data_IF_207060586012
#
_entry.id   IF_207060586012
#
_cell.length_a   1.000
_cell.length_b   1.000
_cell.length_c   1.000
_cell.angle_alpha   90.00
_cell.angle_beta   90.00
_cell.angle_gamma   90.00
#
_symmetry.space_group_name_H-M   'P 1'
#
loop_
_entity.id
_entity.type
_entity.pdbx_description
1 polymer ?
#
# COMPACT_ATOMS: atom_id res chain seq x y z
N UNK A 1 -48.58 -29.47 59.50
CA UNK A 1 -49.01 -28.31 57.76
C UNK A 1 -47.83 -27.47 57.19
N UNK A 2 -46.86 -28.16 56.12
CA UNK A 2 -45.39 -27.54 55.69
C UNK A 2 -46.66 -27.03 53.89
N UNK A 3 -46.54 -25.96 53.86
CA UNK A 3 -46.89 -25.05 53.03
C UNK A 3 -45.86 -25.11 52.18
N UNK A 4 -45.80 -25.48 50.69
CA UNK A 4 -44.77 -25.47 49.45
C UNK A 4 -44.93 -23.97 48.95
N UNK A 5 -43.99 -23.71 49.01
CA UNK A 5 -43.89 -22.19 48.03
C UNK A 5 -43.36 -22.30 46.84
N UNK A 6 -44.30 -22.55 45.51
CA UNK A 6 -43.39 -22.24 44.43
C UNK A 6 -42.93 -21.33 43.50
N UNK A 7 -41.90 -21.54 43.68
CA UNK A 7 -40.83 -20.77 43.18
C UNK A 7 -40.82 -20.32 41.31
N UNK A 8 -41.93 -19.43 40.77
CA UNK A 8 -41.92 -18.90 39.51
C UNK A 8 -40.58 -18.29 38.69
N UNK A 9 -39.70 -18.79 38.49
CA UNK A 9 -38.69 -18.46 37.61
C UNK A 9 -39.29 -17.69 35.70
N UNK A 10 -39.13 -16.68 36.00
CA UNK A 10 -39.60 -15.74 35.19
C UNK A 10 -38.44 -15.11 34.26
N UNK A 11 -38.50 -16.57 33.14
CA UNK A 11 -37.15 -15.95 31.84
C UNK A 11 -37.70 -15.24 31.12
N UNK A 12 -36.81 -13.62 31.21
CA UNK A 12 -37.62 -12.46 29.63
C UNK A 12 -36.32 -12.67 28.84
N UNK A 13 -37.12 -13.08 27.77
CA UNK A 13 -36.52 -13.44 26.60
C UNK A 13 -36.01 -12.19 26.03
N UNK A 14 -34.66 -11.39 25.91
CA UNK A 14 -34.40 -10.19 25.45
C UNK A 14 -34.36 -10.14 23.84
N UNK A 15 -34.42 -9.36 22.82
CA UNK A 15 -34.08 -9.62 21.39
C UNK A 15 -33.06 -9.24 20.85
N UNK A 16 -32.20 -10.12 20.48
CA UNK A 16 -31.04 -9.53 20.23
C UNK A 16 -30.68 -8.93 18.65
N UNK A 17 -30.66 -7.69 18.84
CA UNK A 17 -31.31 -6.98 17.21
C UNK A 17 -29.97 -7.08 16.70
N UNK A 18 -29.81 -7.83 15.64
CA UNK A 18 -28.11 -8.10 15.13
C UNK A 18 -28.44 -6.80 13.80
N UNK A 19 -27.42 -5.95 14.31
CA UNK A 19 -26.77 -4.80 13.26
C UNK A 19 -25.60 -5.50 11.81
N UNK A 20 -26.65 -4.94 10.85
CA UNK A 20 -25.82 -5.52 9.61
C UNK A 20 -25.13 -4.31 9.75
N UNK A 21 -23.97 -4.11 10.58
CA UNK A 21 -22.71 -3.52 10.16
C UNK A 21 -22.56 -3.82 8.18
N UNK A 22 -22.61 -2.61 7.69
CA UNK A 22 -22.20 -2.32 6.43
C UNK A 22 -20.68 -2.46 6.12
N UNK A 23 -20.20 -2.95 5.09
CA UNK A 23 -18.35 -3.49 4.99
C UNK A 23 -17.66 -1.84 5.25
N UNK A 24 -16.86 -1.75 6.06
CA UNK A 24 -15.99 -0.67 5.78
C UNK A 24 -15.40 -0.45 4.71
N UNK A 25 -15.27 0.92 4.17
CA UNK A 25 -14.72 1.14 2.77
C UNK A 25 -13.35 0.36 2.48
N UNK A 26 -12.55 -0.43 1.35
CA UNK A 26 -11.29 -0.52 1.42
C UNK A 26 -10.51 0.60 1.86
N UNK A 27 -9.40 -0.37 2.56
CA UNK A 27 -8.25 0.62 3.41
C UNK A 27 -7.66 2.06 1.95
N UNK A 28 -7.70 2.64 2.23
CA UNK A 28 -6.73 3.96 1.83
C UNK A 28 -5.73 3.23 0.14
N UNK A 29 -5.87 4.03 -0.90
CA UNK A 29 -4.71 3.68 -1.57
C UNK A 29 -3.37 3.95 -1.21
N UNK A 30 -2.58 3.45 -0.34
CA UNK A 30 -1.40 4.56 -0.05
C UNK A 30 -0.46 5.06 -0.96
N UNK A 31 -0.38 6.05 -1.57
CA UNK A 31 -0.04 6.71 -1.78
C UNK A 31 1.81 6.24 -1.54
N UNK A 32 2.29 6.21 -2.27
CA UNK A 32 3.60 6.05 -1.89
C UNK A 32 4.67 7.05 -1.90
N UNK A 33 5.15 7.28 -0.44
CA UNK A 33 5.69 8.13 0.00
C UNK A 33 6.78 8.38 -0.96
N UNK A 34 6.52 9.79 -1.69
CA UNK A 34 7.30 10.12 -2.98
C UNK A 34 8.68 11.03 -2.47
N UNK A 35 8.39 11.94 -0.97
CA UNK A 35 9.20 12.83 -0.31
C UNK A 35 10.47 11.85 0.62
N UNK A 36 10.20 10.59 0.68
CA UNK A 36 11.14 9.72 1.18
C UNK A 36 11.72 8.92 0.10
N UNK A 37 11.16 8.66 -0.80
CA UNK A 37 11.84 8.23 -2.26
C UNK A 37 12.86 8.95 -2.58
N UNK A 38 12.54 10.12 -3.03
CA UNK A 38 13.35 11.23 -3.41
C UNK A 38 14.45 11.73 -2.42
N UNK A 39 14.22 11.30 -1.08
CA UNK A 39 15.53 11.99 -0.46
C UNK A 39 16.19 10.61 -0.01
N UNK A 40 15.66 9.57 -0.40
CA UNK A 40 16.47 8.30 -0.66
C UNK A 40 17.44 8.15 -1.74
N UNK A 41 17.12 8.89 -2.45
CA UNK A 41 17.34 8.90 -4.22
C UNK A 41 18.68 9.99 -4.39
N UNK A 42 18.48 10.93 -3.25
CA UNK A 42 19.57 11.81 -2.89
C UNK A 42 18.91 12.87 -4.25
N UNK A 43 17.61 13.59 -4.90
CA UNK A 43 17.13 14.29 -5.77
C UNK A 43 15.72 15.12 -5.13
N UNK A 44 15.72 16.14 -5.18
CA UNK A 44 14.03 16.82 -5.10
C UNK A 44 12.78 16.10 -5.22
N UNK A 45 12.04 16.19 -4.73
CA UNK A 45 10.71 15.23 -4.65
C UNK A 45 10.06 15.91 -6.22
N UNK A 46 9.88 16.82 -6.08
CA UNK A 46 9.01 17.61 -7.37
C UNK A 46 10.27 16.75 -8.58
N UNK A 47 11.40 16.74 -8.28
CA UNK A 47 12.00 15.74 -9.83
C UNK A 47 11.78 14.91 -9.93
N UNK A 48 12.04 13.91 -8.74
CA UNK A 48 11.45 12.40 -8.65
C UNK A 48 9.64 12.42 -9.20
N UNK A 49 8.93 13.45 -8.88
CA UNK A 49 7.03 12.77 -9.46
C UNK A 49 7.23 13.55 -10.85
N UNK A 50 8.33 14.30 -11.34
CA UNK A 50 8.44 14.89 -12.55
C UNK A 50 8.74 14.18 -13.76
N UNK A 51 9.67 12.91 -12.83
CA UNK A 51 10.32 11.98 -13.97
C UNK A 51 9.53 10.87 -14.03
N UNK A 52 8.73 10.51 -12.85
CA UNK A 52 7.67 8.85 -12.54
C UNK A 52 6.61 9.58 -12.99
N UNK A 53 6.31 10.87 -13.77
CA UNK A 53 5.40 10.69 -14.58
C UNK A 53 4.79 10.55 -16.40
N UNK A 54 6.35 9.70 -16.62
CA UNK A 54 6.39 9.74 -17.98
C UNK A 54 6.12 7.72 -17.60
N UNK A 55 6.07 7.35 -16.71
CA UNK A 55 5.97 5.75 -16.28
C UNK A 55 4.65 5.29 -16.08
N UNK A 56 4.37 4.11 -16.70
CA UNK A 56 3.26 3.65 -16.58
C UNK A 56 3.21 2.23 -15.59
N UNK A 57 2.92 2.71 -14.06
CA UNK A 57 2.86 1.99 -13.31
C UNK A 57 1.55 0.80 -13.17
N UNK A 58 1.89 -0.45 -13.08
CA UNK A 58 0.84 -1.39 -12.92
C UNK A 58 0.00 -1.10 -11.65
N UNK A 59 -1.85 -1.15 -11.94
CA UNK A 59 -2.85 -0.71 -11.48
C UNK A 59 -2.66 -1.84 -10.27
N UNK A 60 -2.64 -2.76 -10.51
CA UNK A 60 -2.78 -4.26 -9.04
C UNK A 60 -1.41 -4.05 -7.93
N UNK A 61 -0.21 -3.15 -8.87
CA UNK A 61 0.77 -3.18 -8.03
C UNK A 61 2.21 -4.59 -8.82
N UNK A 62 1.45 -5.22 -9.22
CA UNK A 62 2.23 -6.39 -9.68
C UNK A 62 2.92 -6.09 -11.34
N UNK A 63 3.67 -5.70 -11.95
CA UNK A 63 4.14 -5.48 -12.87
C UNK A 63 4.67 -6.52 -13.40
N UNK A 64 4.40 -6.89 -14.46
CA UNK A 64 5.73 -8.33 -15.51
C UNK A 64 7.14 -7.55 -15.62
N UNK A 65 8.15 -8.45 -15.90
CA UNK A 65 9.52 -8.02 -15.77
C UNK A 65 9.63 -7.12 -16.90
N UNK A 66 9.15 -7.49 -18.00
CA UNK A 66 9.29 -6.40 -19.37
C UNK A 66 8.60 -5.09 -19.04
N UNK A 67 7.49 -5.04 -18.13
CA UNK A 67 6.78 -3.66 -18.16
C UNK A 67 7.66 -2.86 -17.24
N UNK A 68 8.04 -3.75 -15.83
CA UNK A 68 9.46 -3.17 -14.99
C UNK A 68 11.08 -2.71 -16.14
N UNK A 69 10.84 -2.97 -16.67
CA UNK A 69 11.98 -2.58 -17.64
C UNK A 69 11.51 -1.52 -18.16
N UNK A 70 10.86 -1.64 -18.73
CA UNK A 70 10.14 -0.52 -19.75
C UNK A 70 9.52 1.04 -18.92
N UNK A 71 9.57 0.67 -17.77
CA UNK A 71 9.25 2.04 -16.85
C UNK A 71 10.37 2.70 -16.05
N UNK A 72 11.38 1.54 -16.17
CA UNK A 72 12.77 1.76 -15.82
C UNK A 72 13.35 2.41 -16.80
N UNK A 73 13.52 2.18 -17.95
CA UNK A 73 14.18 2.78 -19.15
C UNK A 73 13.90 3.93 -19.30
N UNK A 74 12.76 4.68 -18.76
CA UNK A 74 12.59 6.00 -19.02
C UNK A 74 12.90 6.71 -17.48
N UNK A 75 12.71 6.04 -16.06
CA UNK A 75 12.74 6.80 -15.21
C UNK A 75 14.38 6.82 -14.56
N UNK A 76 15.37 5.61 -14.95
CA UNK A 76 16.49 6.06 -14.43
C UNK A 76 16.78 7.30 -15.09
N UNK A 77 17.02 7.15 -16.53
CA UNK A 77 18.45 8.36 -17.23
C UNK A 77 17.40 9.85 -16.70
N UNK A 78 16.15 10.11 -16.32
CA UNK A 78 15.45 10.99 -15.87
C UNK A 78 16.48 11.72 -14.36
N UNK A 79 16.22 10.75 -13.78
CA UNK A 79 16.84 10.40 -12.43
C UNK A 79 18.32 11.00 -12.56
N UNK A 80 18.76 10.24 -13.48
CA UNK A 80 20.50 10.39 -13.76
C UNK A 80 20.85 11.55 -14.23
N UNK A 81 19.87 12.86 -14.87
CA UNK A 81 20.26 13.67 -15.38
C UNK A 81 20.25 14.82 -14.10
N UNK A 82 19.69 14.66 -13.05
CA UNK A 82 19.64 15.07 -11.38
C UNK A 82 20.66 14.57 -10.83
N UNK A 83 20.86 13.56 -11.02
CA UNK A 83 22.39 12.56 -9.68
C UNK A 83 22.40 11.68 -10.57
N UNK A 84 23.74 11.66 -11.46
CA UNK A 84 24.62 10.77 -12.19
C UNK A 84 24.71 9.33 -11.32
N UNK A 85 24.85 9.49 -9.88
CA UNK A 85 25.52 8.63 -8.89
C UNK A 85 24.32 7.46 -8.70
N UNK A 86 22.65 7.67 -9.19
CA UNK A 86 21.91 6.75 -8.95
C UNK A 86 21.84 5.56 -10.36
N UNK A 87 22.17 4.35 -9.34
CA UNK A 87 22.27 3.06 -10.16
C UNK A 87 21.33 2.17 -10.39
N UNK A 88 20.90 1.93 -11.00
CA UNK A 88 19.99 0.71 -11.10
C UNK A 88 19.23 -0.26 -9.95
N UNK A 89 20.93 -0.72 -9.25
CA UNK A 89 20.16 -1.47 -8.11
C UNK A 89 20.16 -0.21 -7.10
N UNK A 90 20.52 0.90 -6.88
CA UNK A 90 20.52 1.49 -5.90
C UNK A 90 18.63 2.33 -6.22
N UNK A 91 17.68 2.34 -7.31
CA UNK A 91 16.67 2.78 -7.86
C UNK A 91 16.10 1.76 -7.41
N UNK A 92 16.18 0.60 -7.65
CA UNK A 92 15.69 -0.99 -8.13
C UNK A 92 15.40 -1.05 -5.95
N UNK A 93 16.60 -0.73 -5.15
CA UNK A 93 16.63 -1.07 -3.61
C UNK A 93 15.85 0.23 -3.15
N UNK A 94 15.42 1.57 -3.42
CA UNK A 94 14.94 2.47 -2.83
C UNK A 94 13.31 2.10 -3.20
N UNK A 95 12.85 1.69 -4.39
CA UNK A 95 11.83 1.65 -4.63
C UNK A 95 10.91 0.30 -3.91
N UNK A 96 11.95 -1.13 -3.79
CA UNK A 96 11.08 -2.02 -2.99
C UNK A 96 11.06 -1.49 -1.37
N UNK A 97 12.08 -0.84 -1.22
CA UNK A 97 12.30 -0.12 0.42
C UNK A 97 10.77 0.51 0.54
N UNK A 98 9.96 1.30 0.15
CA UNK A 98 9.00 1.41 0.06
C UNK A 98 7.87 1.21 -0.51
N UNK A 99 7.66 -0.08 -0.75
CA UNK A 99 6.71 -1.04 -1.50
C UNK A 99 6.42 -1.64 -0.62
N UNK A 100 4.43 -1.60 -0.39
CA UNK A 100 3.94 -1.87 0.54
C UNK A 100 3.89 -4.08 0.73
N UNK A 101 3.52 -3.80 -0.55
CA UNK A 101 3.95 -5.56 -1.10
C UNK A 101 5.40 -6.58 -0.95
N UNK A 102 6.28 -5.46 -0.56
CA UNK A 102 7.53 -6.35 -0.53
C UNK A 102 8.18 -5.84 -1.77
N UNK A 103 9.27 -6.58 -1.78
CA UNK A 103 10.32 -6.11 -3.02
C UNK A 103 10.00 -6.79 -4.25
N UNK A 104 10.18 -6.19 -5.45
CA UNK A 104 9.71 -6.87 -6.84
C UNK A 104 10.87 -8.09 -7.05
N UNK A 105 10.43 -9.36 -7.86
CA UNK A 105 11.21 -9.90 -8.23
C UNK A 105 12.25 -9.69 -9.19
N UNK A 106 13.47 -9.93 -9.19
CA UNK A 106 14.71 -9.11 -9.29
C UNK A 106 14.26 -10.05 -11.00
N UNK A 107 14.57 -9.45 -12.01
CA UNK A 107 14.87 -10.07 -13.46
C UNK A 107 16.28 -10.85 -13.24
#
# INVERSE_FOLDING_TARGET
MRRLIVAILVISLAPVSASLAKPAPPPPVHERPTDLVAADLGVPEQVFVDCFSGVSPEANHDPSVTQQHANKAILLPCLQAENPSITNEKLDSVMDKYRPEGPMPKP
#
